data_IF_992215525590
#
_entry.id   IF_992215525590
#
_cell.length_a   1.000
_cell.length_b   1.000
_cell.length_c   1.000
_cell.angle_alpha   90.00
_cell.angle_beta   90.00
_cell.angle_gamma   90.00
#
_symmetry.space_group_name_H-M   'P 1'
#
loop_
_entity.id
_entity.type
_entity.pdbx_description
1 polymer ?
2 polymer ?
3 polymer ?
4 water ?
#
# COMPACT_ATOMS: atom_id res chain seq x y z
N UNK A 1 13.87 8.51 -9.96
CA UNK A 1 12.72 7.60 -9.80
C UNK A 1 12.13 7.58 -8.36
N UNK A 2 12.16 8.72 -7.62
CA UNK A 2 11.70 8.82 -6.24
C UNK A 2 10.53 9.76 -5.99
N UNK A 3 9.67 9.34 -5.04
CA UNK A 3 8.47 10.04 -4.62
C UNK A 3 8.17 9.96 -3.11
N UNK A 4 7.67 11.08 -2.55
CA UNK A 4 7.22 11.14 -1.15
C UNK A 4 5.71 11.19 -1.26
N UNK A 5 5.03 10.34 -0.50
CA UNK A 5 3.59 10.31 -0.47
C UNK A 5 3.12 10.27 0.97
N UNK A 6 2.00 10.93 1.26
CA UNK A 6 1.39 10.92 2.59
C UNK A 6 -0.01 10.41 2.39
N UNK A 7 -0.45 9.51 3.27
CA UNK A 7 -1.75 8.82 3.20
C UNK A 7 -2.45 9.00 4.53
N UNK A 8 -3.66 9.55 4.49
CA UNK A 8 -4.47 9.89 5.68
C UNK A 8 -5.77 9.13 5.61
N UNK A 9 -6.18 8.58 6.74
CA UNK A 9 -7.42 7.79 6.85
C UNK A 9 -8.18 8.31 8.07
N UNK A 10 -9.40 8.81 7.83
CA UNK A 10 -10.29 9.38 8.85
C UNK A 10 -11.56 8.55 8.82
N UNK A 11 -11.86 7.86 9.91
CA UNK A 11 -13.04 7.00 9.96
C UNK A 11 -13.92 7.46 11.13
N UNK A 12 -15.12 7.98 10.83
CA UNK A 12 -16.04 8.39 11.90
C UNK A 12 -16.64 7.16 12.63
N UNK A 13 -17.08 7.35 13.88
CA UNK A 13 -17.71 6.28 14.68
C UNK A 13 -19.18 6.68 14.94
N UNK A 14 -20.15 5.74 15.14
CA UNK A 14 -21.55 6.15 15.30
C UNK A 14 -21.81 7.20 16.37
N UNK A 15 -22.71 8.12 16.05
CA UNK A 15 -23.08 9.26 16.89
C UNK A 15 -21.99 10.31 16.82
N UNK A 16 -21.68 10.92 17.97
CA UNK A 16 -20.65 11.92 18.06
C UNK A 16 -19.25 11.30 18.37
N UNK A 17 -18.41 12.03 19.11
CA UNK A 17 -17.06 11.58 19.46
C UNK A 17 -16.02 11.71 18.36
N UNK A 18 -14.74 11.79 18.79
CA UNK A 18 -13.50 11.86 18.02
C UNK A 18 -13.52 10.83 16.86
N UNK A 19 -13.10 11.20 15.63
CA UNK A 19 -13.00 10.17 14.59
C UNK A 19 -11.70 9.39 14.76
N UNK A 20 -11.56 8.31 13.98
CA UNK A 20 -10.32 7.56 13.94
C UNK A 20 -9.38 8.17 12.88
N UNK A 21 -8.26 8.82 13.31
CA UNK A 21 -7.29 9.42 12.38
C UNK A 21 -5.93 8.69 12.27
N UNK A 22 -5.65 8.12 11.06
CA UNK A 22 -4.40 7.42 10.71
C UNK A 22 -3.65 8.13 9.59
N UNK A 23 -2.39 8.47 9.86
CA UNK A 23 -1.48 9.08 8.92
C UNK A 23 -0.23 8.21 8.68
N UNK A 24 0.00 7.75 7.41
CA UNK A 24 1.22 7.07 6.94
C UNK A 24 1.98 7.90 5.90
N UNK A 25 3.29 7.96 6.06
CA UNK A 25 4.16 8.70 5.16
C UNK A 25 5.24 7.77 4.65
N UNK A 26 5.42 7.78 3.30
CA UNK A 26 6.38 6.92 2.60
C UNK A 26 7.36 7.65 1.73
N UNK A 27 8.55 7.06 1.53
CA UNK A 27 9.54 7.53 0.58
C UNK A 27 9.65 6.33 -0.34
N UNK A 28 8.89 6.36 -1.45
CA UNK A 28 8.75 5.27 -2.39
C UNK A 28 7.99 4.15 -1.69
N UNK A 29 8.61 2.98 -1.51
CA UNK A 29 7.96 1.84 -0.91
C UNK A 29 8.42 1.61 0.51
N UNK A 30 9.24 2.57 1.02
CA UNK A 30 9.76 2.59 2.41
C UNK A 30 9.05 3.65 3.27
N UNK A 31 8.31 3.18 4.30
CA UNK A 31 7.56 4.00 5.25
C UNK A 31 8.48 4.50 6.30
N UNK A 32 8.35 5.78 6.64
CA UNK A 32 9.20 6.37 7.68
C UNK A 32 8.38 6.95 8.84
N UNK A 33 7.06 6.96 8.69
CA UNK A 33 6.18 7.59 9.69
C UNK A 33 4.77 7.00 9.75
N UNK A 34 4.27 6.93 10.99
CA UNK A 34 2.94 6.53 11.44
C UNK A 34 2.47 7.48 12.52
N UNK A 35 1.17 7.73 12.53
CA UNK A 35 0.40 8.47 13.52
C UNK A 35 -0.91 7.71 13.72
N UNK A 36 -1.27 7.47 14.96
CA UNK A 36 -2.53 6.80 15.22
C UNK A 36 -3.24 7.53 16.33
N UNK A 37 -4.39 8.21 16.01
CA UNK A 37 -5.22 8.98 16.97
C UNK A 37 -5.63 8.15 18.19
N UNK A 38 -5.70 6.80 18.01
CA UNK A 38 -6.03 5.77 18.99
C UNK A 38 -4.83 5.49 19.93
N UNK A 39 -4.67 6.39 20.90
CA UNK A 39 -3.62 6.46 21.92
C UNK A 39 -3.99 7.67 22.74
N UNK A 40 -4.04 7.51 24.10
CA UNK A 40 -4.44 8.56 25.05
C UNK A 40 -3.52 9.78 25.05
N UNK A 41 -2.30 9.60 24.53
CA UNK A 41 -1.28 10.61 24.26
C UNK A 41 -0.68 10.22 22.86
N UNK A 42 -1.34 10.65 21.74
CA UNK A 42 -0.83 10.30 20.42
C UNK A 42 0.47 11.05 20.05
N UNK A 43 1.43 10.31 19.44
CA UNK A 43 2.73 10.80 19.01
C UNK A 43 3.09 10.37 17.58
N UNK A 44 3.95 11.16 16.93
CA UNK A 44 4.54 10.84 15.63
C UNK A 44 5.53 9.71 15.82
N UNK A 45 5.48 8.68 14.96
CA UNK A 45 6.33 7.50 15.14
C UNK A 45 7.28 7.31 14.00
N UNK A 46 8.61 7.22 14.22
CA UNK A 46 9.54 6.96 13.10
C UNK A 46 9.58 5.48 12.74
N UNK A 47 9.37 5.17 11.44
CA UNK A 47 9.36 3.79 10.94
C UNK A 47 10.59 3.42 10.08
N UNK A 48 11.61 4.30 10.07
CA UNK A 48 12.86 4.11 9.31
C UNK A 48 14.05 4.79 10.00
N UNK A 49 15.24 4.12 10.10
CA UNK A 49 16.37 4.72 10.83
C UNK A 49 16.86 6.11 10.40
N UNK A 50 16.56 6.53 9.13
CA UNK A 50 16.98 7.80 8.52
C UNK A 50 16.26 9.09 8.98
N UNK A 51 15.14 8.92 9.71
CA UNK A 51 14.35 10.01 10.28
C UNK A 51 14.51 9.99 11.82
N UNK A 52 15.25 8.99 12.35
CA UNK A 52 15.50 8.80 13.79
C UNK A 52 16.65 9.69 14.26
N UNK A 53 17.50 10.11 13.30
CA UNK A 53 18.63 11.03 13.49
C UNK A 53 18.09 12.47 13.49
N UNK A 54 16.84 12.65 12.99
CA UNK A 54 16.12 13.93 12.91
C UNK A 54 15.71 14.32 14.34
N UNK A 55 16.00 15.58 14.70
CA UNK A 55 15.77 16.14 16.02
C UNK A 55 14.49 15.77 16.77
N UNK A 56 14.49 15.73 18.13
CA UNK A 56 13.25 15.42 18.86
C UNK A 56 12.21 16.52 18.71
N UNK A 57 12.68 17.76 18.48
CA UNK A 57 11.82 18.93 18.27
C UNK A 57 11.06 18.84 16.91
N UNK A 58 11.69 18.16 15.90
CA UNK A 58 11.11 17.87 14.58
C UNK A 58 9.96 16.87 14.81
N UNK A 59 10.14 15.97 15.77
CA UNK A 59 9.18 14.94 16.15
C UNK A 59 7.93 15.42 16.90
N UNK A 60 8.00 16.63 17.53
CA UNK A 60 6.87 17.26 18.22
C UNK A 60 6.00 17.95 17.16
N UNK A 61 6.66 18.67 16.20
CA UNK A 61 6.12 19.40 15.05
C UNK A 61 5.31 18.47 14.15
N UNK A 62 5.79 17.24 13.92
CA UNK A 62 5.05 16.26 13.11
C UNK A 62 3.80 15.84 13.81
N UNK A 63 3.91 15.59 15.13
CA UNK A 63 2.79 15.23 16.01
C UNK A 63 1.74 16.36 16.05
N UNK A 64 2.14 17.64 16.21
CA UNK A 64 1.21 18.80 16.23
C UNK A 64 0.43 18.91 14.92
N UNK A 65 1.10 18.63 13.78
CA UNK A 65 0.54 18.63 12.42
C UNK A 65 -0.59 17.60 12.30
N UNK A 66 -0.31 16.33 12.66
CA UNK A 66 -1.25 15.22 12.66
C UNK A 66 -2.35 15.42 13.73
N UNK A 67 -2.03 16.09 14.86
CA UNK A 67 -3.03 16.44 15.86
C UNK A 67 -3.94 17.56 15.31
N UNK A 68 -3.41 18.45 14.45
CA UNK A 68 -4.21 19.48 13.77
C UNK A 68 -5.11 18.81 12.72
N UNK A 69 -4.54 17.88 11.90
CA UNK A 69 -5.28 17.14 10.87
C UNK A 69 -6.41 16.28 11.43
N UNK A 70 -6.16 15.57 12.55
CA UNK A 70 -7.16 14.72 13.23
C UNK A 70 -8.36 15.53 13.74
N UNK A 71 -8.08 16.73 14.26
CA UNK A 71 -9.05 17.69 14.79
C UNK A 71 -9.84 18.28 13.60
N UNK A 72 -9.14 18.50 12.47
CA UNK A 72 -9.67 19.04 11.21
C UNK A 72 -10.54 18.03 10.46
N UNK A 73 -10.21 16.73 10.50
CA UNK A 73 -11.03 15.72 9.80
C UNK A 73 -12.36 15.38 10.44
N UNK A 74 -12.51 15.72 11.74
CA UNK A 74 -13.75 15.58 12.50
C UNK A 74 -14.80 16.55 11.93
N UNK A 75 -14.34 17.79 11.62
CA UNK A 75 -15.17 18.85 11.02
C UNK A 75 -15.41 18.59 9.54
N UNK A 76 -14.43 17.97 8.86
CA UNK A 76 -14.51 17.56 7.45
C UNK A 76 -15.54 16.45 7.27
N UNK A 77 -15.52 15.44 8.13
CA UNK A 77 -16.47 14.32 8.09
C UNK A 77 -17.87 14.81 8.42
N UNK A 78 -17.97 15.78 9.35
CA UNK A 78 -19.22 16.42 9.79
C UNK A 78 -19.85 17.19 8.62
N UNK A 79 -19.04 17.97 7.87
CA UNK A 79 -19.46 18.75 6.70
C UNK A 79 -19.93 17.88 5.55
N UNK A 80 -19.19 16.78 5.24
CA UNK A 80 -19.53 15.84 4.17
C UNK A 80 -20.84 15.12 4.44
N UNK A 81 -21.10 14.76 5.73
CA UNK A 81 -22.34 14.14 6.22
C UNK A 81 -23.52 15.06 5.86
N UNK A 82 -23.28 16.35 6.00
CA UNK A 82 -24.20 17.40 5.62
C UNK A 82 -24.27 17.62 4.12
N UNK A 83 -23.21 17.31 3.36
CA UNK A 83 -23.22 17.49 1.89
C UNK A 83 -24.01 16.35 1.23
N UNK A 84 -24.02 15.21 1.89
CA UNK A 84 -24.64 13.98 1.47
C UNK A 84 -25.94 13.71 2.21
N UNK A 85 -26.39 14.67 3.01
CA UNK A 85 -27.62 14.63 3.81
C UNK A 85 -27.72 13.27 4.56
N UNK A 86 -26.69 13.00 5.40
CA UNK A 86 -26.47 11.77 6.18
C UNK A 86 -26.50 12.04 7.70
N UNK A 87 -27.00 11.07 8.46
CA UNK A 87 -27.11 11.09 9.92
C UNK A 87 -25.76 10.85 10.60
N UNK A 88 -25.70 11.15 11.92
CA UNK A 88 -24.54 10.89 12.77
C UNK A 88 -24.40 9.39 13.01
N UNK A 89 -25.48 8.64 12.69
CA UNK A 89 -25.53 7.19 12.81
C UNK A 89 -24.91 6.56 11.57
N UNK A 90 -23.89 5.76 11.80
CA UNK A 90 -23.16 5.09 10.73
C UNK A 90 -21.78 5.66 10.55
N UNK A 91 -20.80 4.79 10.31
CA UNK A 91 -19.40 5.11 10.11
C UNK A 91 -19.09 5.45 8.66
N UNK A 92 -18.34 6.56 8.45
CA UNK A 92 -17.93 7.04 7.13
C UNK A 92 -16.42 7.22 7.07
N UNK A 93 -15.85 7.20 5.85
CA UNK A 93 -14.39 7.31 5.65
C UNK A 93 -14.01 8.50 4.77
N UNK A 94 -12.96 9.23 5.16
CA UNK A 94 -12.41 10.33 4.39
C UNK A 94 -10.89 10.11 4.23
N UNK A 95 -10.45 9.91 2.99
CA UNK A 95 -9.03 9.66 2.72
C UNK A 95 -8.47 10.78 1.88
N UNK A 96 -7.24 11.22 2.24
CA UNK A 96 -6.44 12.21 1.53
C UNK A 96 -5.08 11.60 1.15
N UNK A 97 -4.64 11.87 -0.09
CA UNK A 97 -3.33 11.46 -0.59
C UNK A 97 -2.68 12.70 -1.18
N UNK A 98 -1.51 13.03 -0.64
CA UNK A 98 -0.70 14.14 -1.09
C UNK A 98 0.75 13.73 -1.15
N UNK A 99 1.50 14.40 -2.01
CA UNK A 99 2.90 14.05 -2.19
C UNK A 99 3.54 14.54 -3.48
N UNK A 100 4.85 14.25 -3.59
CA UNK A 100 5.69 14.73 -4.66
C UNK A 100 6.54 13.67 -5.34
N UNK A 101 6.56 13.67 -6.68
CA UNK A 101 7.43 12.84 -7.53
C UNK A 101 8.63 13.74 -7.86
N UNK A 102 9.86 13.25 -7.58
CA UNK A 102 11.07 14.03 -7.85
C UNK A 102 11.42 14.00 -9.33
N UNK A 103 11.77 15.17 -9.87
CA UNK A 103 12.16 15.38 -11.26
C UNK A 103 13.56 14.87 -11.57
N UNK A 104 14.14 15.23 -12.74
CA UNK A 104 15.50 14.74 -13.07
C UNK A 104 16.61 15.49 -12.36
N UNK A 105 16.29 16.71 -11.88
CA UNK A 105 17.15 17.48 -11.01
C UNK A 105 16.40 17.59 -9.67
N UNK A 106 16.72 18.58 -8.83
CA UNK A 106 16.07 18.70 -7.52
C UNK A 106 14.74 19.43 -7.55
N UNK A 107 14.01 19.27 -8.67
CA UNK A 107 12.72 19.88 -9.01
C UNK A 107 11.55 18.93 -8.86
N UNK A 108 10.36 19.50 -8.77
CA UNK A 108 9.13 18.73 -8.68
C UNK A 108 8.76 18.22 -10.10
N UNK A 109 8.53 16.90 -10.21
CA UNK A 109 8.12 16.25 -11.45
C UNK A 109 6.61 16.39 -11.46
N UNK A 110 5.92 15.87 -10.42
CA UNK A 110 4.46 15.98 -10.28
C UNK A 110 4.06 16.14 -8.81
N UNK A 111 3.00 16.93 -8.59
CA UNK A 111 2.40 17.23 -7.30
C UNK A 111 1.00 16.66 -7.20
N UNK A 112 0.67 16.07 -6.05
CA UNK A 112 -0.60 15.40 -5.80
C UNK A 112 -1.23 15.91 -4.56
N UNK A 113 -2.56 16.08 -4.58
CA UNK A 113 -3.42 16.43 -3.46
C UNK A 113 -4.86 16.07 -3.81
N UNK A 114 -5.27 14.88 -3.40
CA UNK A 114 -6.59 14.31 -3.72
C UNK A 114 -7.30 13.61 -2.57
N UNK A 115 -8.63 13.61 -2.63
CA UNK A 115 -9.52 13.08 -1.62
C UNK A 115 -10.55 12.07 -2.17
N UNK A 116 -11.00 11.17 -1.27
CA UNK A 116 -11.98 10.10 -1.43
C UNK A 116 -12.82 10.06 -0.16
N UNK A 117 -14.13 9.98 -0.31
CA UNK A 117 -15.11 9.91 0.76
C UNK A 117 -15.87 8.61 0.55
N UNK A 118 -15.72 7.67 1.48
CA UNK A 118 -16.24 6.30 1.39
C UNK A 118 -15.68 5.51 0.17
N UNK A 119 -14.42 5.81 -0.16
CA UNK A 119 -13.66 5.12 -1.21
C UNK A 119 -14.12 5.34 -2.62
N UNK A 120 -14.64 6.55 -2.86
CA UNK A 120 -15.11 7.11 -4.12
C UNK A 120 -14.36 8.42 -4.23
N UNK A 121 -13.82 8.73 -5.44
CA UNK A 121 -13.06 9.97 -5.67
C UNK A 121 -13.92 11.16 -5.25
N UNK A 122 -13.32 12.17 -4.61
CA UNK A 122 -14.09 13.31 -4.18
C UNK A 122 -13.65 14.56 -4.90
N UNK A 123 -12.37 14.92 -4.71
CA UNK A 123 -11.73 16.08 -5.31
C UNK A 123 -10.26 15.81 -5.52
N UNK A 124 -9.74 16.28 -6.64
CA UNK A 124 -8.33 16.07 -6.92
C UNK A 124 -7.65 17.29 -7.41
N UNK A 125 -6.38 17.45 -7.00
CA UNK A 125 -5.56 18.50 -7.52
C UNK A 125 -5.06 17.99 -8.86
N UNK A 126 -5.24 18.84 -9.88
CA UNK A 126 -4.79 18.57 -11.23
C UNK A 126 -3.31 18.84 -11.31
N UNK A 127 -2.64 18.16 -12.25
CA UNK A 127 -1.21 18.26 -12.61
C UNK A 127 -0.64 19.69 -12.67
N UNK A 128 -1.44 20.70 -13.11
CA UNK A 128 -1.02 22.11 -13.16
C UNK A 128 -0.86 22.76 -11.76
N UNK A 129 -1.36 22.06 -10.69
CA UNK A 129 -1.31 22.47 -9.26
C UNK A 129 -2.09 23.77 -8.96
N UNK A 130 -2.78 24.30 -9.99
CA UNK A 130 -3.55 25.55 -10.00
C UNK A 130 -5.03 25.24 -9.98
N UNK A 131 -5.39 24.02 -10.41
CA UNK A 131 -6.76 23.58 -10.64
C UNK A 131 -7.18 22.35 -9.82
N UNK A 132 -8.49 21.98 -9.84
CA UNK A 132 -9.09 20.84 -9.15
C UNK A 132 -10.14 20.18 -10.02
N UNK A 133 -10.31 18.85 -9.86
CA UNK A 133 -11.35 18.02 -10.49
C UNK A 133 -12.26 17.53 -9.32
N UNK A 134 -13.52 18.04 -9.25
CA UNK A 134 -14.58 17.63 -8.31
C UNK A 134 -15.36 16.45 -8.97
N UNK A 135 -15.58 15.32 -8.25
CA UNK A 135 -16.26 14.16 -8.87
C UNK A 135 -17.78 14.25 -8.86
N UNK A 136 -18.38 14.86 -7.83
CA UNK A 136 -19.83 15.03 -7.65
C UNK A 136 -20.23 16.49 -7.38
N UNK A 137 -21.53 16.74 -7.11
CA UNK A 137 -22.08 18.07 -6.79
C UNK A 137 -21.49 18.60 -5.49
N UNK A 138 -21.31 17.69 -4.48
CA UNK A 138 -20.79 17.95 -3.13
C UNK A 138 -19.41 18.51 -3.22
N UNK A 139 -18.52 17.79 -3.95
CA UNK A 139 -17.13 18.17 -4.16
C UNK A 139 -17.03 19.50 -4.90
N UNK A 140 -18.07 19.87 -5.73
CA UNK A 140 -18.11 21.17 -6.40
C UNK A 140 -18.24 22.32 -5.37
N UNK A 141 -18.82 22.04 -4.16
CA UNK A 141 -18.96 22.99 -3.03
C UNK A 141 -17.58 23.28 -2.47
N UNK A 142 -16.78 22.22 -2.25
CA UNK A 142 -15.39 22.27 -1.78
C UNK A 142 -14.55 23.00 -2.83
N UNK A 143 -14.84 22.75 -4.11
CA UNK A 143 -14.19 23.34 -5.28
C UNK A 143 -14.46 24.83 -5.37
N UNK A 144 -15.70 25.28 -5.19
CA UNK A 144 -16.01 26.71 -5.28
C UNK A 144 -15.43 27.49 -4.11
N UNK A 145 -15.30 26.81 -2.97
CA UNK A 145 -14.76 27.25 -1.68
C UNK A 145 -13.27 27.34 -1.86
N UNK A 146 -12.69 26.30 -2.51
CA UNK A 146 -11.27 26.24 -2.80
C UNK A 146 -10.80 27.18 -3.87
N UNK A 147 -11.62 27.41 -4.91
CA UNK A 147 -11.28 28.36 -5.97
C UNK A 147 -11.33 29.82 -5.50
N UNK A 148 -12.26 30.14 -4.57
CA UNK A 148 -12.39 31.46 -3.96
C UNK A 148 -11.21 31.75 -3.02
N UNK A 149 -10.84 30.75 -2.19
CA UNK A 149 -9.75 30.83 -1.21
C UNK A 149 -8.34 30.82 -1.83
N UNK A 150 -8.25 30.38 -3.08
CA UNK A 150 -7.02 30.17 -3.86
C UNK A 150 -6.11 29.14 -3.15
N UNK A 151 -6.75 28.06 -2.64
CA UNK A 151 -6.18 26.90 -1.90
C UNK A 151 -5.05 26.22 -2.71
N UNK A 152 -5.30 25.91 -4.02
CA UNK A 152 -4.36 25.33 -4.99
C UNK A 152 -3.04 26.13 -5.06
N UNK A 153 -3.12 27.50 -5.20
CA UNK A 153 -1.95 28.41 -5.25
C UNK A 153 -1.15 28.31 -3.96
N UNK A 154 -1.86 28.27 -2.81
CA UNK A 154 -1.34 28.12 -1.46
C UNK A 154 -0.65 26.76 -1.29
N UNK A 155 -1.33 25.66 -1.72
CA UNK A 155 -0.79 24.28 -1.61
C UNK A 155 0.42 24.00 -2.50
N UNK A 156 0.57 24.80 -3.55
CA UNK A 156 1.63 24.78 -4.56
C UNK A 156 3.02 24.89 -3.92
N UNK A 157 3.23 25.89 -3.03
CA UNK A 157 4.49 26.15 -2.29
C UNK A 157 5.05 24.89 -1.56
N UNK A 158 4.17 24.09 -0.95
CA UNK A 158 4.58 22.87 -0.26
C UNK A 158 5.09 21.79 -1.22
N UNK A 159 4.27 21.44 -2.26
CA UNK A 159 4.59 20.42 -3.25
C UNK A 159 5.90 20.68 -4.00
N UNK A 160 6.09 21.94 -4.42
CA UNK A 160 7.23 22.46 -5.15
C UNK A 160 8.53 22.66 -4.39
N UNK A 161 8.44 23.22 -3.20
CA UNK A 161 9.60 23.54 -2.40
C UNK A 161 9.87 22.59 -1.27
N UNK A 162 8.94 22.54 -0.28
CA UNK A 162 8.98 21.79 0.97
C UNK A 162 8.99 20.25 0.84
N UNK A 163 8.06 19.70 0.08
CA UNK A 163 7.92 18.26 -0.16
C UNK A 163 9.21 17.71 -0.83
N UNK A 164 9.79 18.51 -1.74
CA UNK A 164 10.98 18.26 -2.53
C UNK A 164 12.24 18.31 -1.66
N UNK A 165 12.37 19.36 -0.82
CA UNK A 165 13.49 19.58 0.10
C UNK A 165 13.65 18.43 1.07
N UNK A 166 12.50 17.87 1.52
CA UNK A 166 12.44 16.81 2.50
C UNK A 166 12.72 15.45 1.92
N UNK A 167 12.12 15.12 0.75
CA UNK A 167 12.37 13.89 -0.01
C UNK A 167 13.90 13.84 -0.21
N UNK A 168 14.50 14.96 -0.70
CA UNK A 168 15.95 15.13 -0.90
C UNK A 168 16.79 14.88 0.37
N UNK A 169 16.36 15.41 1.54
CA UNK A 169 17.07 15.20 2.83
C UNK A 169 17.06 13.71 3.19
N UNK A 170 15.87 13.06 3.08
CA UNK A 170 15.59 11.65 3.32
C UNK A 170 16.36 10.73 2.37
N UNK A 171 16.51 11.13 1.09
CA UNK A 171 17.24 10.39 0.06
C UNK A 171 18.73 10.43 0.29
N UNK A 172 19.22 11.49 0.94
CA UNK A 172 20.62 11.65 1.30
C UNK A 172 20.88 10.89 2.61
N UNK A 173 19.95 11.04 3.59
CA UNK A 173 20.01 10.36 4.90
C UNK A 173 19.91 8.84 4.80
N UNK A 174 19.12 8.35 3.83
CA UNK A 174 18.90 6.93 3.60
C UNK A 174 19.47 6.38 2.30
N UNK A 175 20.44 7.11 1.72
CA UNK A 175 21.16 6.84 0.46
C UNK A 175 21.56 5.35 0.28
N UNK A 176 21.79 4.65 1.42
CA UNK A 176 22.23 3.26 1.47
C UNK A 176 21.16 2.30 1.00
N UNK A 177 19.93 2.48 1.47
CA UNK A 177 18.80 1.60 1.12
C UNK A 177 17.79 2.20 0.12
N UNK A 178 17.55 3.54 0.23
CA UNK A 178 16.59 4.27 -0.61
C UNK A 178 17.05 4.49 -2.04
N UNK A 179 18.37 4.67 -2.24
CA UNK A 179 18.93 4.96 -3.56
C UNK A 179 19.49 3.74 -4.29
N UNK A 180 19.24 2.52 -3.79
CA UNK A 180 19.71 1.30 -4.47
C UNK A 180 18.58 0.40 -4.94
N UNK A 181 18.82 -0.39 -6.01
CA UNK A 181 17.82 -1.32 -6.51
C UNK A 181 18.30 -2.77 -6.35
N UNK A 182 17.47 -3.60 -5.67
CA UNK A 182 17.77 -5.03 -5.44
C UNK A 182 16.97 -5.84 -6.45
N UNK A 183 17.68 -6.47 -7.40
CA UNK A 183 17.14 -7.32 -8.48
C UNK A 183 16.37 -8.53 -7.92
N UNK A 184 15.36 -9.07 -8.64
CA UNK A 184 14.65 -10.27 -8.14
C UNK A 184 15.50 -11.54 -8.26
N UNK A 185 15.19 -12.57 -7.46
CA UNK A 185 15.87 -13.86 -7.52
C UNK A 185 14.93 -14.81 -8.23
N UNK A 186 15.18 -14.95 -9.51
CA UNK A 186 14.36 -15.74 -10.41
C UNK A 186 14.64 -17.26 -10.42
N UNK A 187 13.55 -18.03 -10.63
CA UNK A 187 13.51 -19.47 -10.82
C UNK A 187 12.17 -19.81 -11.38
N UNK A 188 12.01 -21.02 -11.94
CA UNK A 188 10.75 -21.48 -12.52
C UNK A 188 10.40 -22.78 -11.87
N UNK A 189 9.11 -22.95 -11.56
CA UNK A 189 8.55 -24.18 -11.01
C UNK A 189 7.54 -24.69 -12.00
N UNK A 190 7.43 -26.02 -12.11
CA UNK A 190 6.59 -26.80 -13.02
C UNK A 190 5.69 -27.67 -12.18
N UNK A 191 4.39 -27.63 -12.50
CA UNK A 191 3.42 -28.37 -11.73
C UNK A 191 2.45 -29.03 -12.68
N UNK A 192 2.64 -30.34 -13.02
CA UNK A 192 1.62 -31.04 -13.84
C UNK A 192 0.17 -30.84 -13.35
N UNK A 193 -0.78 -30.72 -14.27
CA UNK A 193 -2.16 -30.48 -13.88
C UNK A 193 -3.01 -31.71 -14.21
N UNK A 194 -2.74 -32.32 -15.37
CA UNK A 194 -3.43 -33.50 -15.93
C UNK A 194 -2.49 -34.26 -16.85
N UNK A 195 -3.06 -35.16 -17.68
CA UNK A 195 -2.31 -35.92 -18.67
C UNK A 195 -1.89 -34.94 -19.82
N UNK A 196 -2.65 -33.84 -19.96
CA UNK A 196 -2.48 -32.82 -21.01
C UNK A 196 -2.16 -31.37 -20.60
N UNK A 197 -1.98 -31.09 -19.30
CA UNK A 197 -1.67 -29.74 -18.86
C UNK A 197 -0.63 -29.70 -17.76
N UNK A 198 0.00 -28.55 -17.60
CA UNK A 198 1.01 -28.29 -16.58
C UNK A 198 1.15 -26.78 -16.40
N UNK A 199 1.21 -26.34 -15.13
CA UNK A 199 1.37 -24.94 -14.73
C UNK A 199 2.86 -24.62 -14.69
N UNK A 200 3.27 -23.54 -15.38
CA UNK A 200 4.63 -23.02 -15.38
C UNK A 200 4.60 -21.74 -14.54
N UNK A 201 5.34 -21.72 -13.40
CA UNK A 201 5.35 -20.57 -12.50
C UNK A 201 6.71 -19.89 -12.32
N UNK A 202 6.75 -18.63 -12.73
CA UNK A 202 7.90 -17.76 -12.67
C UNK A 202 7.82 -16.89 -11.44
N UNK A 203 8.73 -17.11 -10.51
CA UNK A 203 8.80 -16.42 -9.25
C UNK A 203 9.86 -15.36 -9.32
N UNK A 204 9.57 -14.22 -8.69
CA UNK A 204 10.49 -13.11 -8.51
C UNK A 204 10.55 -12.83 -7.00
N UNK A 205 11.72 -13.01 -6.39
CA UNK A 205 11.81 -12.80 -4.95
C UNK A 205 12.92 -11.83 -4.53
N UNK A 206 12.76 -11.27 -3.32
CA UNK A 206 13.70 -10.35 -2.67
C UNK A 206 14.01 -9.06 -3.38
N UNK A 207 13.05 -8.54 -4.18
CA UNK A 207 13.29 -7.31 -4.91
C UNK A 207 12.82 -6.04 -4.24
N UNK A 208 13.49 -4.96 -4.61
CA UNK A 208 13.23 -3.57 -4.22
C UNK A 208 13.69 -2.68 -5.39
N UNK A 209 12.81 -1.81 -5.97
CA UNK A 209 11.43 -1.47 -5.57
C UNK A 209 10.33 -2.48 -5.94
N UNK A 210 9.07 -2.11 -5.66
CA UNK A 210 7.90 -2.95 -5.91
C UNK A 210 7.50 -2.98 -7.39
N UNK A 211 6.49 -3.87 -7.74
CA UNK A 211 5.87 -4.20 -9.04
C UNK A 211 6.60 -3.74 -10.27
N UNK A 212 7.79 -4.32 -10.42
CA UNK A 212 8.61 -4.10 -11.57
C UNK A 212 8.66 -5.47 -12.31
N UNK A 213 7.58 -5.58 -13.11
CA UNK A 213 6.91 -6.62 -13.89
C UNK A 213 7.62 -7.77 -14.68
N UNK A 214 7.00 -8.94 -14.49
CA UNK A 214 7.25 -10.26 -15.03
C UNK A 214 6.38 -10.49 -16.24
N UNK A 215 6.75 -11.44 -17.09
CA UNK A 215 5.96 -11.81 -18.27
C UNK A 215 6.26 -13.24 -18.70
N UNK A 216 5.30 -13.87 -19.36
CA UNK A 216 5.46 -15.19 -19.97
C UNK A 216 5.21 -15.02 -21.49
N UNK A 217 6.14 -15.52 -22.31
CA UNK A 217 6.06 -15.45 -23.77
C UNK A 217 6.03 -16.82 -24.40
N UNK A 218 5.06 -17.09 -25.27
CA UNK A 218 5.05 -18.33 -26.03
C UNK A 218 5.58 -17.99 -27.42
N UNK A 219 6.75 -18.57 -27.76
CA UNK A 219 7.44 -18.37 -29.04
C UNK A 219 7.49 -16.88 -29.44
N UNK A 220 8.12 -16.08 -28.59
CA UNK A 220 8.26 -14.64 -28.77
C UNK A 220 7.01 -13.80 -28.52
N UNK A 221 5.82 -14.45 -28.44
CA UNK A 221 4.54 -13.80 -28.25
C UNK A 221 4.11 -13.67 -26.80
N UNK A 222 3.95 -12.42 -26.35
CA UNK A 222 3.49 -12.08 -25.01
C UNK A 222 2.07 -12.56 -24.78
N UNK A 223 1.92 -13.31 -23.66
CA UNK A 223 0.70 -13.95 -23.17
C UNK A 223 -0.06 -13.04 -22.15
N UNK A 224 -0.27 -11.77 -22.57
CA UNK A 224 -0.97 -10.71 -21.84
C UNK A 224 -2.37 -11.05 -21.30
N UNK A 225 -3.01 -12.12 -21.81
CA UNK A 225 -4.37 -12.51 -21.45
C UNK A 225 -4.49 -13.86 -20.73
N UNK A 226 -3.53 -14.76 -20.99
CA UNK A 226 -3.50 -16.09 -20.39
C UNK A 226 -2.61 -16.19 -19.15
N UNK A 227 -1.90 -15.09 -18.83
CA UNK A 227 -1.03 -15.00 -17.68
C UNK A 227 -1.83 -14.87 -16.37
N UNK A 228 -1.54 -15.76 -15.42
CA UNK A 228 -2.08 -15.72 -14.07
C UNK A 228 -1.01 -14.95 -13.30
N UNK A 229 -1.42 -13.80 -12.80
CA UNK A 229 -0.54 -12.89 -12.12
C UNK A 229 -1.07 -12.65 -10.71
N UNK A 230 -0.17 -12.74 -9.68
CA UNK A 230 -0.53 -12.37 -8.32
C UNK A 230 -0.06 -10.94 -8.12
N UNK A 231 -0.78 -10.20 -7.27
CA UNK A 231 -0.48 -8.85 -6.84
C UNK A 231 0.88 -8.83 -6.14
N UNK A 232 1.68 -7.75 -6.32
CA UNK A 232 2.98 -7.58 -5.66
C UNK A 232 2.79 -7.46 -4.16
N UNK A 233 3.39 -8.40 -3.44
CA UNK A 233 3.33 -8.61 -2.00
C UNK A 233 4.60 -8.23 -1.25
N UNK A 234 4.43 -7.58 -0.09
CA UNK A 234 5.60 -7.23 0.71
C UNK A 234 6.13 -8.46 1.42
N UNK A 235 7.43 -8.75 1.27
CA UNK A 235 8.01 -9.91 1.95
C UNK A 235 7.99 -9.69 3.50
N UNK A 236 8.11 -8.43 3.91
CA UNK A 236 8.10 -8.02 5.31
C UNK A 236 9.45 -7.60 5.82
N UNK A 237 10.44 -7.55 4.92
CA UNK A 237 11.79 -7.14 5.30
C UNK A 237 12.19 -5.90 4.50
N UNK A 238 11.20 -5.32 3.81
CA UNK A 238 11.39 -4.17 2.92
C UNK A 238 11.49 -4.61 1.47
N UNK A 239 11.63 -5.93 1.24
CA UNK A 239 11.73 -6.48 -0.11
C UNK A 239 10.34 -6.87 -0.50
N UNK A 240 10.17 -7.15 -1.79
CA UNK A 240 8.89 -7.54 -2.37
C UNK A 240 8.95 -8.88 -3.09
N UNK A 241 7.77 -9.47 -3.29
CA UNK A 241 7.62 -10.74 -3.99
C UNK A 241 6.50 -10.63 -5.02
N UNK A 242 6.62 -11.37 -6.11
CA UNK A 242 5.60 -11.50 -7.16
C UNK A 242 5.87 -12.75 -7.97
N UNK A 243 4.81 -13.35 -8.47
CA UNK A 243 4.93 -14.45 -9.40
C UNK A 243 3.98 -14.25 -10.59
N UNK A 244 4.31 -14.87 -11.71
CA UNK A 244 3.55 -14.90 -12.95
C UNK A 244 3.45 -16.38 -13.28
N UNK A 245 2.23 -16.87 -13.64
CA UNK A 245 1.98 -18.28 -13.95
C UNK A 245 1.23 -18.47 -15.26
N UNK A 246 1.39 -19.63 -15.90
CA UNK A 246 0.78 -19.94 -17.19
C UNK A 246 0.54 -21.44 -17.33
N UNK A 247 -0.70 -21.84 -17.69
CA UNK A 247 -1.01 -23.26 -17.90
C UNK A 247 -0.66 -23.54 -19.34
N UNK A 248 0.04 -24.63 -19.55
CA UNK A 248 0.65 -25.00 -20.82
C UNK A 248 0.28 -26.46 -21.20
N UNK A 249 0.31 -26.86 -22.51
CA UNK A 249 0.08 -28.29 -22.85
C UNK A 249 1.15 -29.18 -22.23
N UNK A 250 0.90 -30.49 -22.21
CA UNK A 250 1.75 -31.51 -21.58
C UNK A 250 3.27 -31.47 -21.87
N UNK A 251 3.66 -31.45 -23.14
CA UNK A 251 5.07 -31.51 -23.51
C UNK A 251 5.56 -30.31 -24.26
N UNK A 252 4.81 -29.18 -24.14
CA UNK A 252 5.12 -27.94 -24.86
C UNK A 252 5.87 -26.85 -24.07
N UNK A 253 6.18 -27.09 -22.80
CA UNK A 253 6.91 -26.18 -21.88
C UNK A 253 8.06 -25.36 -22.45
N UNK A 254 8.85 -25.94 -23.38
CA UNK A 254 10.01 -25.33 -24.05
C UNK A 254 9.68 -24.05 -24.88
N UNK A 255 8.41 -23.91 -25.34
CA UNK A 255 7.96 -22.74 -26.08
C UNK A 255 7.79 -21.54 -25.18
N UNK A 256 7.61 -21.79 -23.87
CA UNK A 256 7.37 -20.74 -22.90
C UNK A 256 8.60 -20.18 -22.23
N UNK A 257 8.75 -18.87 -22.32
CA UNK A 257 9.86 -18.13 -21.72
C UNK A 257 9.39 -17.05 -20.75
N UNK A 258 10.09 -16.90 -19.61
CA UNK A 258 9.69 -15.90 -18.62
C UNK A 258 10.58 -14.70 -18.69
N UNK A 259 9.97 -13.50 -18.70
CA UNK A 259 10.75 -12.28 -18.78
C UNK A 259 10.59 -11.41 -17.59
N UNK A 260 11.73 -10.81 -17.18
CA UNK A 260 11.80 -9.97 -16.00
C UNK A 260 12.50 -8.64 -16.31
N UNK A 261 11.80 -7.53 -16.01
CA UNK A 261 12.31 -6.15 -16.16
C UNK A 261 12.35 -5.53 -14.75
N UNK A 262 13.53 -5.11 -14.28
CA UNK A 262 13.73 -4.50 -12.98
C UNK A 262 14.89 -3.53 -13.06
N UNK A 263 14.82 -2.39 -12.33
CA UNK A 263 15.89 -1.39 -12.35
C UNK A 263 17.22 -1.89 -11.75
N UNK A 264 17.15 -2.98 -10.98
CA UNK A 264 18.28 -3.67 -10.38
C UNK A 264 18.87 -4.72 -11.30
N UNK A 265 18.17 -4.97 -12.45
CA UNK A 265 18.58 -5.90 -13.50
C UNK A 265 19.13 -5.10 -14.67
N UNK A 266 20.47 -5.13 -14.90
CA UNK A 266 21.04 -4.39 -16.05
C UNK A 266 20.56 -4.94 -17.41
N UNK A 267 20.02 -6.16 -17.41
CA UNK A 267 19.52 -6.77 -18.63
C UNK A 267 18.29 -7.64 -18.37
N UNK A 268 17.19 -7.40 -19.12
CA UNK A 268 15.98 -8.22 -18.96
C UNK A 268 16.20 -9.73 -19.12
N UNK A 269 15.99 -10.46 -18.01
CA UNK A 269 16.19 -11.90 -17.87
C UNK A 269 15.19 -12.71 -18.62
N UNK A 270 15.69 -13.76 -19.21
CA UNK A 270 14.92 -14.75 -19.91
C UNK A 270 15.21 -16.06 -19.14
N UNK A 271 14.15 -16.81 -18.82
CA UNK A 271 14.27 -18.08 -18.11
C UNK A 271 13.15 -19.07 -18.47
N UNK A 272 13.48 -20.37 -18.47
CA UNK A 272 12.55 -21.44 -18.80
C UNK A 272 12.63 -22.55 -17.71
N UNK A 273 11.76 -23.60 -17.78
CA UNK A 273 11.85 -24.71 -16.85
C UNK A 273 12.77 -25.73 -17.46
N UNK B 1 -21.64 4.99 -0.14
CA UNK B 1 -20.62 4.14 0.48
C UNK B 1 -20.33 2.93 -0.41
N UNK B 2 -19.09 2.82 -0.90
CA UNK B 2 -18.74 1.65 -1.71
C UNK B 2 -17.92 0.67 -0.88
N UNK B 3 -18.35 -0.62 -0.90
CA UNK B 3 -17.70 -1.71 -0.19
C UNK B 3 -16.96 -2.67 -1.15
N UNK B 4 -15.64 -2.90 -0.87
CA UNK B 4 -14.73 -3.77 -1.65
C UNK B 4 -14.21 -4.95 -0.85
N UNK B 5 -14.23 -6.13 -1.52
CA UNK B 5 -13.86 -7.42 -0.96
C UNK B 5 -12.36 -7.59 -0.88
N UNK B 6 -11.81 -8.02 0.28
CA UNK B 6 -10.34 -8.17 0.37
C UNK B 6 -9.72 -9.25 -0.52
N UNK B 7 -8.47 -8.98 -0.92
CA UNK B 7 -7.62 -9.89 -1.69
C UNK B 7 -6.68 -10.51 -0.65
N UNK B 8 -6.58 -11.84 -0.61
CA UNK B 8 -5.75 -12.52 0.40
C UNK B 8 -4.58 -13.35 -0.15
N UNK B 9 -3.33 -13.02 0.27
CA UNK B 9 -2.13 -13.77 -0.09
C UNK B 9 -1.44 -14.28 1.17
N UNK B 10 -1.36 -15.62 1.33
CA UNK B 10 -0.72 -16.27 2.49
C UNK B 10 0.59 -16.90 2.06
N UNK B 11 1.69 -16.48 2.68
CA UNK B 11 3.02 -16.87 2.23
C UNK B 11 4.09 -16.61 3.30
N UNK B 12 5.29 -17.13 3.09
CA UNK B 12 6.42 -16.94 4.00
C UNK B 12 7.40 -15.91 3.42
N UNK B 13 8.19 -15.25 4.30
CA UNK B 13 9.18 -14.19 4.00
C UNK B 13 10.36 -14.63 3.12
N UNK B 14 10.97 -15.76 3.44
CA UNK B 14 12.09 -16.35 2.73
C UNK B 14 11.57 -17.74 2.29
N UNK B 15 12.21 -18.50 1.34
CA UNK B 15 11.63 -19.80 0.93
C UNK B 15 11.58 -20.85 2.05
N UNK B 16 10.53 -21.68 2.08
CA UNK B 16 10.32 -22.63 3.17
C UNK B 16 11.37 -23.71 3.34
N UNK B 17 11.77 -23.93 4.61
CA UNK B 17 12.74 -24.90 5.08
C UNK B 17 12.15 -25.49 6.37
N UNK B 18 11.86 -26.80 6.35
CA UNK B 18 11.32 -27.53 7.48
C UNK B 18 12.32 -27.62 8.63
N UNK B 19 11.95 -27.01 9.75
CA UNK B 19 12.78 -26.97 10.95
C UNK B 19 13.48 -25.66 11.15
N UNK B 20 13.69 -24.87 10.05
CA UNK B 20 14.37 -23.56 10.02
C UNK B 20 13.37 -22.40 10.15
N UNK B 21 13.82 -21.33 10.83
CA UNK B 21 13.07 -20.11 11.11
C UNK B 21 12.73 -19.30 9.84
N UNK B 22 11.51 -18.75 9.87
CA UNK B 22 10.90 -17.92 8.84
C UNK B 22 9.82 -16.94 9.46
N UNK B 23 9.11 -16.19 8.61
CA UNK B 23 8.07 -15.26 9.02
C UNK B 23 6.91 -15.50 8.12
N UNK B 24 5.75 -15.75 8.71
CA UNK B 24 4.53 -16.05 7.97
C UNK B 24 3.73 -14.77 7.69
N UNK B 25 3.35 -14.59 6.42
CA UNK B 25 2.65 -13.40 5.97
C UNK B 25 1.27 -13.61 5.48
N UNK B 26 0.43 -12.63 5.74
CA UNK B 26 -0.92 -12.59 5.19
C UNK B 26 -1.15 -11.19 4.78
N UNK B 27 -1.11 -11.01 3.47
CA UNK B 27 -1.29 -9.72 2.83
C UNK B 27 -2.73 -9.56 2.42
N UNK B 28 -3.43 -8.65 3.11
CA UNK B 28 -4.84 -8.35 2.77
C UNK B 28 -4.84 -7.04 1.98
N UNK B 29 -5.47 -7.03 0.82
CA UNK B 29 -5.47 -5.83 -0.01
C UNK B 29 -6.81 -5.62 -0.73
N UNK B 30 -7.01 -4.46 -1.33
CA UNK B 30 -8.22 -4.16 -2.09
C UNK B 30 -9.53 -4.20 -1.34
N UNK B 31 -9.51 -3.79 -0.05
CA UNK B 31 -10.70 -3.74 0.79
C UNK B 31 -11.11 -2.32 1.21
N UNK B 32 -12.41 -2.10 1.31
CA UNK B 32 -13.00 -0.84 1.71
C UNK B 32 -14.38 -1.12 2.32
N UNK B 33 -14.75 -0.69 3.54
CA UNK B 33 -14.00 0.12 4.54
C UNK B 33 -12.77 -0.53 5.22
N UNK B 34 -12.05 0.25 6.04
CA UNK B 34 -10.83 -0.13 6.76
C UNK B 34 -10.95 -1.16 7.86
N UNK B 35 -12.15 -1.31 8.49
CA UNK B 35 -12.43 -2.27 9.56
C UNK B 35 -12.30 -3.71 9.06
N UNK B 36 -11.36 -4.47 9.61
CA UNK B 36 -11.04 -5.85 9.20
C UNK B 36 -10.48 -6.69 10.37
N UNK B 37 -10.87 -7.97 10.42
CA UNK B 37 -10.31 -8.91 11.39
C UNK B 37 -9.40 -9.85 10.60
N UNK B 38 -8.11 -9.80 10.89
CA UNK B 38 -7.13 -10.64 10.22
C UNK B 38 -6.44 -11.46 11.30
N UNK B 39 -6.38 -12.80 11.11
CA UNK B 39 -5.74 -13.74 12.05
C UNK B 39 -4.87 -14.77 11.36
N UNK B 40 -3.72 -15.10 11.95
CA UNK B 40 -2.87 -16.16 11.41
C UNK B 40 -3.18 -17.39 12.28
N UNK B 41 -3.34 -18.58 11.62
CA UNK B 41 -3.71 -19.85 12.26
C UNK B 41 -2.58 -20.86 12.23
N UNK B 42 -2.34 -21.57 13.36
CA UNK B 42 -1.47 -22.75 13.45
C UNK B 42 -2.42 -23.88 13.86
N UNK B 43 -2.70 -24.80 12.91
CA UNK B 43 -3.59 -25.94 13.08
C UNK B 43 -5.02 -25.48 13.43
N UNK B 44 -5.50 -24.44 12.74
CA UNK B 44 -6.83 -23.88 12.93
C UNK B 44 -7.07 -23.12 14.21
N UNK B 45 -5.99 -22.79 14.92
CA UNK B 45 -5.97 -22.07 16.19
C UNK B 45 -5.50 -20.65 15.92
N UNK B 46 -5.76 -19.72 16.84
CA UNK B 46 -5.36 -18.33 16.70
C UNK B 46 -3.97 -18.04 17.32
N UNK B 47 -2.98 -17.66 16.46
CA UNK B 47 -1.63 -17.28 16.87
C UNK B 47 -1.74 -15.89 17.48
N UNK B 48 -1.26 -15.76 18.71
CA UNK B 48 -1.30 -14.59 19.57
C UNK B 48 -0.28 -13.51 19.29
N UNK B 49 0.96 -13.87 18.89
CA UNK B 49 2.02 -12.90 18.59
C UNK B 49 2.10 -12.61 17.08
N UNK B 50 0.93 -12.29 16.51
CA UNK B 50 0.75 -11.87 15.13
C UNK B 50 0.74 -10.33 15.19
N UNK B 51 1.74 -9.71 14.55
CA UNK B 51 1.96 -8.26 14.48
C UNK B 51 1.40 -7.74 13.14
N UNK B 52 1.24 -6.42 12.96
CA UNK B 52 0.74 -5.87 11.70
C UNK B 52 1.35 -4.52 11.26
N UNK B 53 1.21 -4.21 9.94
CA UNK B 53 1.64 -2.96 9.33
C UNK B 53 0.59 -1.87 9.66
N UNK B 54 0.99 -0.62 9.49
CA UNK B 54 0.16 0.55 9.74
C UNK B 54 -0.65 0.85 8.48
N UNK B 55 -1.99 0.62 8.59
CA UNK B 55 -3.01 0.81 7.55
C UNK B 55 -2.65 1.87 6.53
N UNK B 56 -2.77 1.53 5.26
CA UNK B 56 -2.46 2.42 4.12
C UNK B 56 -3.31 2.00 2.92
N UNK B 57 -3.29 2.84 1.88
CA UNK B 57 -4.08 2.66 0.67
C UNK B 57 -3.34 2.78 -0.65
N UNK B 58 -4.00 2.25 -1.72
CA UNK B 58 -3.53 2.24 -3.12
C UNK B 58 -4.19 3.39 -3.94
N UNK B 59 -3.79 3.52 -5.20
CA UNK B 59 -4.33 4.51 -6.14
C UNK B 59 -5.85 4.51 -6.25
N UNK B 60 -6.51 3.34 -6.16
CA UNK B 60 -7.98 3.23 -6.21
C UNK B 60 -8.71 3.53 -4.87
N UNK B 61 -7.93 3.81 -3.77
CA UNK B 61 -8.33 4.15 -2.38
C UNK B 61 -8.54 2.93 -1.51
N UNK B 62 -8.36 1.74 -2.13
CA UNK B 62 -8.48 0.46 -1.46
C UNK B 62 -7.40 0.30 -0.42
N UNK B 63 -7.73 -0.37 0.70
CA UNK B 63 -6.79 -0.51 1.80
C UNK B 63 -5.95 -1.77 1.72
N UNK B 64 -4.79 -1.79 2.41
CA UNK B 64 -3.96 -2.98 2.50
C UNK B 64 -3.35 -3.15 3.86
N UNK B 65 -3.18 -4.39 4.25
CA UNK B 65 -2.60 -4.71 5.54
C UNK B 65 -1.70 -5.93 5.50
N UNK B 66 -0.59 -5.88 6.24
CA UNK B 66 0.33 -7.00 6.38
C UNK B 66 0.43 -7.42 7.82
N UNK B 67 -0.01 -8.66 8.05
CA UNK B 67 0.05 -9.35 9.33
C UNK B 67 1.19 -10.33 9.19
N UNK B 68 1.94 -10.53 10.28
CA UNK B 68 3.11 -11.43 10.24
C UNK B 68 3.45 -12.04 11.58
N UNK B 69 3.93 -13.27 11.55
CA UNK B 69 4.37 -13.99 12.72
C UNK B 69 5.68 -14.75 12.37
N UNK B 70 6.69 -14.72 13.25
CA UNK B 70 7.93 -15.45 13.00
C UNK B 70 7.72 -16.93 13.30
N UNK B 71 7.66 -17.76 12.25
CA UNK B 71 7.33 -19.16 12.37
C UNK B 71 8.45 -20.15 11.98
N UNK B 72 8.12 -21.45 12.05
CA UNK B 72 8.93 -22.57 11.64
C UNK B 72 8.02 -23.59 10.95
N UNK B 73 8.23 -23.78 9.62
CA UNK B 73 7.45 -24.82 8.92
C UNK B 73 7.90 -26.21 9.34
N UNK B 74 7.09 -27.25 9.14
CA UNK B 74 7.45 -28.61 9.58
C UNK B 74 7.06 -29.75 8.64
N UNK B 75 5.82 -29.80 8.19
CA UNK B 75 5.20 -30.84 7.35
C UNK B 75 3.85 -31.21 7.94
N UNK B 76 3.73 -31.08 9.26
CA UNK B 76 2.55 -31.47 10.03
C UNK B 76 1.75 -30.27 10.42
N UNK B 77 2.40 -29.23 10.98
CA UNK B 77 1.67 -28.04 11.41
C UNK B 77 1.07 -27.35 10.21
N UNK B 78 -0.19 -26.98 10.31
CA UNK B 78 -0.96 -26.39 9.21
C UNK B 78 -1.37 -24.95 9.53
N UNK B 79 -0.61 -24.01 8.98
CA UNK B 79 -0.81 -22.57 9.09
C UNK B 79 -1.80 -22.13 8.03
N UNK B 80 -2.60 -21.10 8.35
CA UNK B 80 -3.59 -20.49 7.47
C UNK B 80 -3.86 -19.02 7.88
N UNK B 81 -4.60 -18.29 7.06
CA UNK B 81 -4.99 -16.92 7.37
C UNK B 81 -6.49 -16.88 7.33
N UNK B 82 -7.10 -16.23 8.34
CA UNK B 82 -8.53 -16.07 8.43
C UNK B 82 -8.81 -14.57 8.34
N UNK B 83 -9.77 -14.19 7.50
CA UNK B 83 -10.13 -12.78 7.36
C UNK B 83 -11.64 -12.52 7.49
N UNK B 84 -12.02 -11.46 8.24
CA UNK B 84 -13.41 -11.00 8.33
C UNK B 84 -13.60 -9.49 8.03
N UNK B 85 -14.60 -9.18 7.17
CA UNK B 85 -14.97 -7.85 6.66
C UNK B 85 -16.51 -7.79 6.35
N UNK B 86 -17.12 -6.59 6.26
CA UNK B 86 -18.58 -6.42 5.95
C UNK B 86 -19.05 -7.28 4.78
N UNK B 87 -18.19 -7.32 3.75
CA UNK B 87 -18.30 -7.97 2.44
C UNK B 87 -18.46 -9.47 2.50
N UNK B 88 -17.72 -10.11 3.38
CA UNK B 88 -17.72 -11.54 3.58
C UNK B 88 -18.98 -12.01 4.28
N UNK B 89 -19.66 -13.02 3.66
CA UNK B 89 -20.89 -13.64 4.19
C UNK B 89 -20.54 -14.48 5.43
N UNK B 90 -19.29 -14.96 5.45
CA UNK B 90 -18.66 -15.74 6.51
C UNK B 90 -17.14 -15.50 6.37
N UNK B 91 -16.34 -15.55 7.45
CA UNK B 91 -14.89 -15.38 7.33
C UNK B 91 -14.21 -16.30 6.30
N UNK B 92 -13.18 -15.77 5.62
CA UNK B 92 -12.42 -16.50 4.62
C UNK B 92 -11.19 -17.07 5.29
N UNK B 93 -10.94 -18.38 5.08
CA UNK B 93 -9.74 -19.05 5.57
C UNK B 93 -8.93 -19.50 4.34
N UNK B 94 -7.68 -19.03 4.27
CA UNK B 94 -6.76 -19.34 3.16
C UNK B 94 -5.53 -20.06 3.73
N UNK B 95 -5.42 -21.33 3.37
CA UNK B 95 -4.35 -22.24 3.74
C UNK B 95 -3.00 -21.74 3.22
N UNK B 96 -1.93 -21.81 4.05
CA UNK B 96 -0.59 -21.46 3.59
C UNK B 96 -0.07 -22.63 2.78
N UNK B 97 0.33 -22.30 1.57
CA UNK B 97 0.89 -23.22 0.63
C UNK B 97 2.30 -22.72 0.45
N UNK B 98 3.24 -23.63 0.63
CA UNK B 98 4.69 -23.49 0.54
C UNK B 98 5.09 -22.96 -0.85
N UNK B 99 4.34 -23.36 -1.88
CA UNK B 99 4.54 -23.04 -3.31
C UNK B 99 3.42 -22.15 -3.88
N UNK B 100 2.91 -21.23 -3.04
CA UNK B 100 1.86 -20.26 -3.33
C UNK B 100 2.40 -18.88 -2.98
N UNK C 1 8.59 15.52 6.02
CA UNK C 1 7.79 16.48 6.76
C UNK C 1 6.38 16.60 6.14
N UNK C 2 5.33 16.58 7.01
CA UNK C 2 3.94 16.72 6.60
C UNK C 2 3.63 18.18 6.23
N UNK C 3 2.56 18.39 5.46
CA UNK C 3 2.13 19.74 5.08
C UNK C 3 1.60 20.42 6.36
N UNK C 4 2.09 21.63 6.72
CA UNK C 4 1.67 22.25 7.99
C UNK C 4 0.19 22.57 8.29
N UNK C 5 -0.48 23.37 7.43
CA UNK C 5 -1.89 23.79 7.65
C UNK C 5 -2.86 22.72 7.10
N UNK C 6 -3.89 22.27 7.89
CA UNK C 6 -4.79 21.22 7.38
C UNK C 6 -5.81 21.70 6.35
N UNK C 7 -6.22 20.78 5.45
CA UNK C 7 -7.15 21.02 4.35
C UNK C 7 -8.60 20.90 4.74
N UNK C 8 -9.32 22.05 4.74
CA UNK C 8 -10.73 22.14 5.10
C UNK C 8 -11.56 22.21 3.86
N UNK C 9 -12.46 21.25 3.68
CA UNK C 9 -13.31 21.19 2.52
C UNK C 9 -14.77 21.60 2.77
#
# INVERSE_FOLDING_TARGET
SHSMRYFYTAVSRPGRGEPRFIAVGYVDDTQFVQFDSDAASPRGEPRAPWVEQEGPEYWDRETQKYKRQAQTDRVNLRKLRGYYNQSEAGSHTLQRMYGCDLGPDGRLLRGYNQFAYDGKDYIALNEDLRSWTAADKAAQITQRKWEAAREAEQRRAYLEGTCVEWLRRYLENGKKTLQRAEHPKTHVTHHPVSDHEATLRCWALGFYPAEITLTWQRDGEDQTQDTELVETRPAGDGTFQKWAAVVVPSGEEQRYTCHVQHEGLPEPLTLRWGPSS
MIQRTPKIQVYSRHPAENGKSNFLNCYVSGFHPSDIEVDLLKNGERIEKVEHSDLSFSKDWSFYLLYYTEFTPTEKDEYACRVNHVTLSQPKIVKWDRDM
SAEPVPLQL
#
